data_IF_055399967620
#
_entry.id   IF_055399967620
#
_cell.length_a   1.000
_cell.length_b   1.000
_cell.length_c   1.000
_cell.angle_alpha   90.00
_cell.angle_beta   90.00
_cell.angle_gamma   90.00
#
_symmetry.space_group_name_H-M   'P 1'
#
loop_
_entity.id
_entity.type
_entity.pdbx_description
1 polymer ?
#
# COMPACT_ATOMS: atom_id res chain seq x y z
N UNK A 1 23.16 -11.83 -2.45
CA UNK A 1 22.11 -11.49 -1.40
C UNK A 1 21.61 -9.68 -1.68
N UNK A 2 22.74 -9.04 -1.53
CA UNK A 2 22.71 -7.80 -1.41
C UNK A 2 21.88 -7.09 -2.93
N UNK A 3 21.91 -7.61 -4.07
CA UNK A 3 21.44 -7.46 -5.21
C UNK A 3 20.14 -7.78 -5.48
N UNK A 4 20.34 -9.02 -4.89
CA UNK A 4 18.54 -9.20 -5.16
C UNK A 4 17.57 -8.50 -4.28
N UNK A 5 18.07 -8.32 -3.20
CA UNK A 5 17.61 -7.35 -1.99
C UNK A 5 17.37 -5.53 -2.87
N UNK A 6 18.22 -4.98 -3.54
CA UNK A 6 18.29 -3.83 -3.93
C UNK A 6 17.20 -3.81 -5.43
N UNK A 7 16.94 -5.29 -6.12
CA UNK A 7 16.17 -4.90 -7.16
C UNK A 7 14.83 -5.35 -6.43
N UNK A 8 14.76 -5.97 -5.74
CA UNK A 8 13.28 -6.38 -5.03
C UNK A 8 12.77 -5.05 -4.49
N UNK A 9 13.36 -4.37 -3.82
CA UNK A 9 13.01 -3.02 -3.42
C UNK A 9 12.83 -1.69 -4.10
N UNK A 10 13.22 -2.12 -5.47
CA UNK A 10 12.87 -1.36 -6.54
C UNK A 10 11.75 -1.25 -7.06
N UNK A 11 11.69 -2.87 -7.59
CA UNK A 11 10.57 -3.05 -8.00
C UNK A 11 9.32 -3.07 -6.69
N UNK A 12 9.36 -3.26 -5.71
CA UNK A 12 8.50 -3.02 -4.54
C UNK A 12 7.83 -1.52 -4.42
N UNK A 13 8.93 -0.38 -4.19
CA UNK A 13 8.46 0.81 -4.27
C UNK A 13 7.85 1.26 -5.70
N UNK A 14 8.21 0.95 -6.84
CA UNK A 14 7.69 1.39 -8.05
C UNK A 14 6.38 0.83 -8.39
N UNK A 15 6.02 -0.46 -7.63
CA UNK A 15 4.82 -1.00 -7.91
C UNK A 15 3.84 -0.22 -7.18
N UNK A 16 4.38 0.28 -5.66
CA UNK A 16 3.25 0.76 -4.83
C UNK A 16 3.18 1.88 -5.64
N UNK A 17 4.32 2.71 -5.40
CA UNK A 17 4.08 4.64 -6.13
C UNK A 17 3.23 4.37 -7.53
N UNK A 18 3.58 3.67 -7.99
CA UNK A 18 3.00 4.32 -9.55
C UNK A 18 1.71 3.21 -9.79
N UNK A 19 1.56 2.07 -8.86
CA UNK A 19 0.07 1.09 -9.18
C UNK A 19 -0.91 1.45 -8.04
N UNK A 20 -0.19 0.42 -7.10
CA UNK A 20 -1.02 0.49 -5.51
C UNK A 20 -1.96 1.65 -5.04
N UNK A 21 -0.73 2.88 -4.81
CA UNK A 21 -1.09 3.94 -4.54
C UNK A 21 -2.21 4.27 -4.81
N UNK A 22 -2.08 4.84 -6.26
CA UNK A 22 -3.22 5.20 -7.48
C UNK A 22 -4.48 5.20 -7.67
N UNK A 23 -4.03 3.48 -7.46
CA UNK A 23 -5.72 2.38 -7.69
C UNK A 23 -6.41 2.84 -5.80
N UNK A 24 -5.76 2.46 -5.48
CA UNK A 24 -6.57 2.75 -3.79
C UNK A 24 -7.18 4.10 -3.47
N UNK A 25 -6.28 5.23 -4.17
CA UNK A 25 -6.99 6.32 -4.11
C UNK A 25 -8.23 6.34 -5.03
N UNK A 26 -8.06 5.64 -6.00
CA UNK A 26 -9.67 5.72 -6.92
C UNK A 26 -10.06 5.23 -6.41
N UNK A 27 -10.29 4.14 -5.28
CA UNK A 27 -11.18 3.27 -5.20
C UNK A 27 -11.94 3.95 -4.03
N UNK A 28 -10.99 4.54 -3.00
CA UNK A 28 -11.39 5.70 -1.93
C UNK A 28 -12.45 6.73 -2.34
N UNK A 29 -11.70 7.47 -3.01
CA UNK A 29 -12.60 8.65 -4.42
C UNK A 29 -13.66 7.97 -4.93
N UNK A 30 -14.07 7.12 -5.37
CA UNK A 30 -15.87 6.38 -5.60
C UNK A 30 -15.85 6.02 -3.99
N UNK A 31 -15.91 5.85 -3.02
CA UNK A 31 -16.51 5.70 -1.81
C UNK A 31 -16.95 7.04 -1.21
N UNK A 32 -15.78 7.83 -1.09
CA UNK A 32 -16.23 9.32 -1.00
C UNK A 32 -17.16 10.50 -1.83
N UNK A 33 -17.12 9.54 -3.15
CA UNK A 33 -18.31 10.29 -3.96
C UNK A 33 -19.77 9.77 -3.34
N UNK A 34 -19.76 8.13 -3.65
CA UNK A 34 -20.85 7.60 -3.03
C UNK A 34 -21.52 8.58 -1.32
N UNK A 35 -20.42 8.56 -0.75
CA UNK A 35 -20.64 9.31 1.02
C UNK A 35 -21.61 10.88 0.32
N UNK A 36 -20.52 11.56 -0.48
CA UNK A 36 -21.17 12.93 -0.45
C UNK A 36 -22.58 12.64 -1.09
N UNK A 37 -22.78 11.57 -1.94
CA UNK A 37 -24.19 12.19 -2.97
C UNK A 37 -25.33 11.61 -1.82
N UNK A 38 -24.82 10.63 -0.37
CA UNK A 38 -25.88 9.53 0.48
C UNK A 38 -26.01 11.19 0.88
N UNK A 39 -25.47 11.89 1.53
CA UNK A 39 -25.62 12.78 2.60
C UNK A 39 -26.17 14.04 1.55
N UNK A 40 -25.95 14.31 0.31
CA UNK A 40 -26.83 14.74 -0.01
C UNK A 40 -28.30 14.51 -0.22
N UNK A 41 -28.70 13.21 -0.39
CA UNK A 41 -30.20 12.76 -0.39
C UNK A 41 -31.24 12.43 0.62
N UNK A 42 -30.36 12.43 2.14
CA UNK A 42 -31.15 11.82 2.99
C UNK A 42 -30.82 13.01 3.88
N UNK A 43 -31.44 12.87 5.34
CA UNK A 43 -30.90 13.92 6.38
C UNK A 43 -30.18 13.11 7.27
N UNK A 44 -29.32 14.57 7.64
CA UNK A 44 -27.85 13.94 8.39
C UNK A 44 -28.00 12.39 9.29
N UNK A 45 -28.87 12.01 10.62
CA UNK A 45 -28.83 10.76 11.31
C UNK A 45 -29.11 10.14 10.20
N UNK A 46 -30.08 9.73 9.38
CA UNK A 46 -30.27 8.64 8.26
C UNK A 46 -29.24 8.34 7.18
N UNK A 47 -28.55 9.49 6.74
CA UNK A 47 -27.16 9.77 5.92
C UNK A 47 -26.06 8.69 6.54
N UNK A 48 -25.30 9.45 7.87
CA UNK A 48 -24.50 8.70 8.53
C UNK A 48 -24.76 7.73 8.39
N UNK A 49 -25.54 6.91 8.85
CA UNK A 49 -25.99 5.21 9.10
C UNK A 49 -25.78 4.60 7.73
N UNK A 50 -26.13 5.23 6.72
CA UNK A 50 -26.37 4.26 5.50
C UNK A 50 -24.84 4.78 4.92
N UNK A 51 -24.34 5.55 5.01
CA UNK A 51 -22.66 5.86 5.19
C UNK A 51 -21.73 5.00 5.91
N UNK A 52 -22.24 4.51 6.73
CA UNK A 52 -21.28 4.17 7.88
C UNK A 52 -20.05 3.34 7.60
N UNK A 53 -20.32 2.29 6.80
CA UNK A 53 -19.35 1.14 6.13
C UNK A 53 -18.46 2.09 5.40
N UNK A 54 -19.31 3.05 4.11
CA UNK A 54 -17.70 3.35 3.25
C UNK A 54 -17.06 4.39 4.23
N UNK A 55 -17.00 5.64 5.24
CA UNK A 55 -16.83 5.90 5.91
C UNK A 55 -15.33 4.97 6.89
N UNK A 56 -16.15 3.93 7.12
CA UNK A 56 -14.58 3.04 7.89
C UNK A 56 -13.91 2.77 6.71
N UNK A 57 -14.09 2.33 5.66
CA UNK A 57 -13.03 1.94 4.73
C UNK A 57 -12.51 3.21 4.18
N UNK A 58 -13.06 4.64 4.12
CA UNK A 58 -12.25 5.39 3.63
C UNK A 58 -11.00 5.88 4.49
N UNK A 59 -11.28 5.65 6.17
CA UNK A 59 -10.52 6.08 7.13
C UNK A 59 -9.40 4.61 6.69
N UNK A 60 -10.19 3.33 6.99
CA UNK A 60 -8.76 2.02 6.80
C UNK A 60 -8.00 2.26 5.59
N UNK A 61 -8.32 2.72 4.20
CA UNK A 61 -7.38 2.94 3.18
C UNK A 61 -6.28 3.91 3.22
N UNK A 62 -6.81 5.25 4.03
CA UNK A 62 -6.34 6.27 4.52
C UNK A 62 -5.11 6.12 5.38
N UNK A 63 -5.20 5.56 6.33
CA UNK A 63 -4.05 4.68 7.46
C UNK A 63 -3.34 4.14 6.54
N UNK A 64 -3.66 3.12 5.98
CA UNK A 64 -2.53 2.34 5.16
C UNK A 64 -1.18 2.76 4.26
N UNK A 65 -2.49 3.74 3.28
CA UNK A 65 -1.47 4.46 2.20
C UNK A 65 -0.57 5.50 3.03
N UNK A 66 -1.02 5.96 4.00
CA UNK A 66 -0.11 6.84 4.77
C UNK A 66 1.30 5.84 5.54
N UNK A 67 0.87 5.31 5.98
CA UNK A 67 1.80 4.26 6.46
C UNK A 67 2.80 3.61 5.20
N UNK A 68 2.43 3.40 4.41
CA UNK A 68 2.91 3.04 2.77
C UNK A 68 3.63 4.14 2.56
N UNK A 69 3.54 4.71 1.90
CA UNK A 69 4.14 6.55 2.00
C UNK A 69 4.89 6.24 2.91
N UNK A 70 4.88 6.47 4.15
CA UNK A 70 5.88 6.67 4.92
C UNK A 70 7.20 5.38 4.89
N UNK A 71 7.10 4.17 5.04
CA UNK A 71 7.85 3.34 5.05
C UNK A 71 8.71 3.18 3.30
N UNK A 72 7.82 3.87 2.19
CA UNK A 72 8.57 3.73 1.03
C UNK A 72 9.54 4.90 0.91
N UNK A 73 9.13 6.26 1.66
CA UNK A 73 10.43 7.07 2.02
C UNK A 73 11.13 6.71 3.05
N UNK A 74 11.09 6.03 3.62
CA UNK A 74 12.27 5.63 4.81
C UNK A 74 13.17 4.31 3.96
N UNK A 75 12.52 3.48 3.25
CA UNK A 75 13.28 2.26 2.44
C UNK A 75 14.08 3.03 1.29
N UNK A 76 13.91 4.15 0.63
CA UNK A 76 14.42 4.85 -0.51
C UNK A 76 15.63 5.40 0.59
N UNK A 77 15.75 6.17 1.62
CA UNK A 77 16.81 7.17 2.22
C UNK A 77 17.26 5.62 2.93
N UNK A 78 16.73 4.70 3.29
CA UNK A 78 17.86 3.62 3.52
C UNK A 78 18.82 2.57 2.70
N UNK A 79 18.03 2.37 1.39
CA UNK A 79 18.91 2.24 0.47
C UNK A 79 20.17 3.07 0.20
N UNK A 80 19.86 4.55 -0.10
CA UNK A 80 21.19 5.69 -0.46
C UNK A 80 22.16 4.93 0.80
N UNK A 81 21.70 5.40 2.08
CA UNK A 81 23.18 5.24 2.95
C UNK A 81 23.36 3.59 2.95
N UNK A 82 22.91 2.62 2.57
CA UNK A 82 23.29 1.04 2.55
C UNK A 82 24.32 1.65 1.37
N UNK A 83 23.76 1.91 0.40
CA UNK A 83 24.79 1.98 -1.17
C UNK A 83 26.39 3.04 -1.12
N UNK A 84 26.09 4.06 -0.70
CA UNK A 84 27.31 4.63 0.00
C UNK A 84 28.56 3.29 0.86
N UNK A 85 28.37 2.59 1.50
CA UNK A 85 28.79 1.77 2.49
C UNK A 85 29.72 0.98 0.77
N UNK A 86 31.32 1.51 1.20
CA UNK A 86 31.79 0.69 0.49
C UNK A 86 32.40 -1.13 0.44
N UNK A 87 32.13 -1.92 1.72
CA UNK A 87 32.70 -3.45 2.29
C UNK A 87 31.48 -4.03 1.48
N UNK A 88 31.43 -4.97 1.11
CA UNK A 88 30.02 -5.52 0.42
C UNK A 88 29.48 -6.34 1.68
N UNK A 89 30.23 -6.62 2.90
CA UNK A 89 29.95 -7.04 3.75
C UNK A 89 29.03 -5.92 4.72
N UNK A 90 29.63 -5.46 5.31
CA UNK A 90 28.95 -4.37 5.83
C UNK A 90 27.53 -3.35 5.01
N UNK A 91 27.39 -3.87 3.78
CA UNK A 91 26.41 -3.00 2.52
C UNK A 91 25.40 -4.11 3.04
N UNK A 92 25.67 -5.51 3.03
CA UNK A 92 24.84 -6.72 3.27
C UNK A 92 24.06 -6.44 4.36
N UNK A 93 24.90 -6.49 5.57
CA UNK A 93 24.42 -6.23 6.76
C UNK A 93 23.27 -4.44 6.75
N UNK A 94 23.79 -3.89 6.21
CA UNK A 94 22.60 -2.79 6.36
C UNK A 94 21.71 -3.28 5.65
N UNK A 95 21.53 -4.04 4.60
CA UNK A 95 20.37 -4.16 3.38
C UNK A 95 19.38 -5.06 4.37
N UNK A 96 20.06 -5.80 4.99
CA UNK A 96 18.73 -6.79 5.76
C UNK A 96 18.83 -6.28 6.64
N UNK A 97 19.59 -5.59 7.66
CA UNK A 97 19.00 -4.59 9.06
C UNK A 97 18.33 -3.47 8.77
N UNK A 98 18.01 -2.81 7.97
CA UNK A 98 17.55 -1.51 7.33
C UNK A 98 16.54 -1.47 6.36
N UNK A 99 16.72 -2.15 5.31
CA UNK A 99 15.51 -2.49 3.81
C UNK A 99 14.95 -3.24 4.26
N UNK A 100 15.15 -4.23 4.25
CA UNK A 100 14.68 -5.48 4.46
C UNK A 100 12.99 -5.63 5.21
N UNK A 101 13.16 -5.15 6.27
CA UNK A 101 12.29 -5.17 7.38
C UNK A 101 11.14 -4.14 6.98
N UNK A 102 11.79 -2.79 6.02
CA UNK A 102 10.71 -2.03 5.46
C UNK A 102 9.66 -2.56 4.36
N UNK A 103 10.79 -3.25 3.36
CA UNK A 103 10.09 -3.97 2.33
C UNK A 103 8.86 -5.05 3.09
N UNK A 104 8.54 -5.70 4.41
CA UNK A 104 7.98 -6.46 4.75
C UNK A 104 6.95 -5.76 5.32
N UNK A 105 7.40 -4.70 5.55
CA UNK A 105 6.40 -3.71 6.64
C UNK A 105 4.86 -2.99 5.55
N UNK A 106 5.85 -2.95 4.51
CA UNK A 106 5.28 -2.56 2.95
C UNK A 106 4.28 -3.56 2.45
N UNK A 107 4.75 -4.68 2.47
CA UNK A 107 4.23 -5.85 1.70
C UNK A 107 3.29 -5.96 2.31
N UNK A 108 3.00 -5.77 4.07
CA UNK A 108 1.70 -6.42 5.33
C UNK A 108 1.33 -5.20 5.04
N UNK A 109 0.97 -3.90 5.09
CA UNK A 109 -0.39 -3.14 4.66
C UNK A 109 -0.71 -3.13 3.28
N UNK A 110 0.51 -3.18 2.10
CA UNK A 110 -0.46 -3.92 0.69
C UNK A 110 -1.48 -4.43 1.29
N UNK A 111 -0.85 -5.97 1.47
CA UNK A 111 -1.90 -7.24 1.54
C UNK A 111 -3.62 -6.46 2.43
N UNK A 112 -3.31 -5.90 3.58
CA UNK A 112 -4.66 -5.13 3.73
C UNK A 112 -4.97 -4.24 2.91
N UNK A 113 -4.63 -3.42 2.46
CA UNK A 113 -5.54 -3.12 0.87
C UNK A 113 -5.88 -3.94 -0.27
N UNK A 114 -5.34 -5.14 -0.10
CA UNK A 114 -5.82 -6.07 -1.24
C UNK A 114 -7.02 -6.91 -0.75
N UNK A 115 -7.47 -6.37 0.75
CA UNK A 115 -8.66 -7.22 1.25
C UNK A 115 -10.05 -6.07 1.00
N UNK A 116 -9.55 -4.74 0.93
CA UNK A 116 -10.53 -3.61 0.82
C UNK A 116 -10.59 -3.10 -0.43
N UNK A 117 -9.79 -2.90 -1.20
CA UNK A 117 -10.04 -2.38 -2.91
C UNK A 117 -10.77 -3.36 -3.74
N UNK A 118 -11.37 -2.85 -4.65
CA UNK A 118 -12.08 -3.63 -5.79
C UNK A 118 -11.15 -4.56 -6.61
N UNK A 119 -11.68 -5.51 -6.75
CA UNK A 119 -10.64 -7.00 -7.55
C UNK A 119 -10.56 -6.28 -9.08
N UNK A 120 -11.25 -5.90 -9.58
CA UNK A 120 -11.17 -5.00 -11.09
C UNK A 120 -10.12 -4.03 -11.07
N UNK A 121 -10.18 -3.50 -10.56
CA UNK A 121 -9.55 -2.01 -9.91
C UNK A 121 -7.87 -2.46 -9.28
N UNK A 122 -8.12 -3.76 -9.08
CA UNK A 122 -6.50 -4.30 -8.22
C UNK A 122 -5.64 -4.30 -9.67
N UNK A 123 -4.46 -3.89 -9.21
CA UNK A 123 -3.38 -4.22 -10.73
C UNK A 123 -2.59 -5.55 -10.95
N UNK A 124 -2.42 -6.27 -9.49
CA UNK A 124 -2.25 -7.48 -9.43
C UNK A 124 -3.44 -8.75 -8.39
N UNK A 125 -2.72 -9.73 -9.11
CA UNK A 125 -4.08 -10.81 -8.96
C UNK A 125 -3.92 -10.89 -7.40
N UNK A 126 -5.47 -11.31 -6.94
CA UNK A 126 -5.52 -11.17 -5.19
C UNK A 126 -5.33 -12.95 -5.22
N UNK A 127 -5.21 -13.35 -3.52
CA UNK A 127 -4.59 -14.32 -3.10
C UNK A 127 -5.75 -15.42 -3.68
N UNK A 128 -7.11 -14.67 -3.39
CA UNK A 128 -7.74 -15.74 -3.87
C UNK A 128 -8.20 -16.25 -5.17
N UNK A 129 -7.81 -15.34 -6.12
CA UNK A 129 -7.81 -15.66 -7.51
C UNK A 129 -6.19 -16.70 -7.72
N UNK A 130 -5.85 -16.44 -7.21
CA UNK A 130 -4.60 -16.85 -7.29
C UNK A 130 -5.01 -18.78 -6.83
N UNK A 131 -5.90 -18.91 -6.00
CA UNK A 131 -6.09 -20.23 -5.12
C UNK A 131 -7.26 -21.19 -6.51
N UNK A 132 -7.91 -20.41 -8.09
CA UNK A 132 -8.52 -20.67 -8.25
C UNK A 132 -8.13 -20.59 -10.08
N UNK A 133 -6.78 -20.62 -10.09
CA UNK A 133 -5.64 -20.81 -11.37
C UNK A 133 -5.15 -22.18 -11.27
N UNK A 134 -5.52 -22.83 -12.65
CA UNK A 134 -4.88 -24.08 -12.46
C UNK A 134 -3.82 -24.19 -13.73
#
# INVERSE_FOLDING_TARGET
YTKKIQIEARVLGDLVMNHIIPVATRYQSSLLDNVYKVKALFPAGKADKIASQDMILIEKIATHLNIIHDHVSSMVEARKVANKIESEREKAIAYHDTVAPLMDEIRYHVDKLELIVDNEMWPLPKYRELLFIR
#
